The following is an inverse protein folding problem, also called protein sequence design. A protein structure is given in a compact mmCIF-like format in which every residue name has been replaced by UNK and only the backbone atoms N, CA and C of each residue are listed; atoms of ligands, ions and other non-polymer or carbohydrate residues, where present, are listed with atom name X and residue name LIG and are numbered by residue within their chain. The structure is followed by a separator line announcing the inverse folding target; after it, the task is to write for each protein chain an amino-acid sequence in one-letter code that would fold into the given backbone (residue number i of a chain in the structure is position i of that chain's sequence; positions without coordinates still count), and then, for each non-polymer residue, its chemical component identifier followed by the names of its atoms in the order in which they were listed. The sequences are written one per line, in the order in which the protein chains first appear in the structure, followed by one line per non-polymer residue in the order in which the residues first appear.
data_IF_842403342305
#
_entry.id   IF_842403342305
#
_cell.length_a   1.000
_cell.length_b   1.000
_cell.length_c   1.000
_cell.angle_alpha   90.00
_cell.angle_beta   90.00
_cell.angle_gamma   90.00
#
_symmetry.space_group_name_H-M   'P 1'
#
loop_
_entity.id
_entity.type
_entity.pdbx_description
1 polymer ?
#
# COMPACT_ATOMS: atom_id res chain seq x y z
N UNK A 1 -23.80 -55.79 -6.69
CA UNK A 1 -24.28 -54.60 -5.59
C UNK A 1 -22.57 -54.28 -4.65
N UNK A 2 -22.44 -53.36 -5.18
CA UNK A 2 -20.93 -52.52 -3.97
C UNK A 2 -21.66 -52.63 -2.61
N UNK A 3 -20.91 -52.99 -1.78
CA UNK A 3 -21.77 -52.82 -0.15
C UNK A 3 -21.56 -51.66 -0.04
N UNK A 4 -22.16 -50.85 1.17
CA UNK A 4 -22.35 -49.69 1.60
C UNK A 4 -21.41 -49.58 2.30
N UNK A 5 -20.23 -50.15 2.88
CA UNK A 5 -18.76 -50.09 3.35
C UNK A 5 -18.39 -48.95 2.39
N UNK A 6 -18.04 -49.49 1.23
CA UNK A 6 -17.57 -49.21 -0.37
C UNK A 6 -17.68 -47.47 -0.51
N UNK A 7 -18.82 -47.39 -0.10
CA UNK A 7 -19.80 -45.91 -0.31
C UNK A 7 -19.52 -44.94 -0.03
N UNK A 8 -19.12 -45.57 1.84
CA UNK A 8 -19.26 -44.65 3.01
C UNK A 8 -17.23 -44.32 2.88
N UNK A 9 -16.75 -45.43 2.67
CA UNK A 9 -14.84 -45.47 2.18
C UNK A 9 -14.63 -44.56 1.41
N UNK A 10 -15.13 -44.17 0.25
CA UNK A 10 -14.79 -43.43 -1.16
C UNK A 10 -15.66 -41.99 -0.45
N UNK A 11 -16.69 -41.76 0.13
CA UNK A 11 -17.35 -40.49 0.72
C UNK A 11 -16.16 -39.89 1.81
N UNK A 12 -15.59 -40.81 2.63
CA UNK A 12 -14.43 -40.73 3.31
C UNK A 12 -13.64 -40.19 2.97
N UNK A 13 -12.62 -41.00 1.91
CA UNK A 13 -11.55 -40.32 1.39
C UNK A 13 -11.44 -39.47 0.19
N UNK A 14 -12.82 -39.30 0.01
CA UNK A 14 -13.07 -37.66 -0.83
C UNK A 14 -13.08 -36.65 0.01
N UNK A 15 -13.65 -36.86 1.22
CA UNK A 15 -13.90 -35.94 2.17
C UNK A 15 -12.55 -35.40 3.57
N UNK A 16 -11.32 -36.60 2.90
CA UNK A 16 -10.07 -35.90 3.51
C UNK A 16 -9.40 -34.92 2.41
N UNK A 17 -9.66 -33.74 3.33
CA UNK A 17 -8.83 -32.68 3.03
C UNK A 17 -8.83 -31.58 1.78
N UNK A 18 -10.15 -31.16 1.61
CA UNK A 18 -10.34 -29.92 1.72
C UNK A 18 -9.78 -29.48 2.38
N UNK A 19 -8.57 -28.80 2.68
CA UNK A 19 -7.84 -28.30 3.81
C UNK A 19 -8.58 -26.26 3.11
N UNK A 20 -9.33 -25.70 3.31
CA UNK A 20 -9.47 -24.88 3.47
C UNK A 20 -8.42 -23.87 3.45
N UNK A 21 -7.56 -23.57 2.60
CA UNK A 21 -6.41 -22.98 3.39
C UNK A 21 -7.13 -21.53 3.94
N UNK A 22 -6.85 -20.99 5.21
CA UNK A 22 -6.76 -20.15 5.52
C UNK A 22 -6.12 -18.81 5.18
N UNK A 23 -7.33 -17.73 4.59
CA UNK A 23 -7.29 -16.77 3.50
C UNK A 23 -6.97 -15.86 4.93
N UNK A 24 -5.50 -15.07 4.30
CA UNK A 24 -5.01 -13.82 5.15
C UNK A 24 -5.20 -12.41 4.40
N UNK A 25 -6.10 -11.98 5.23
CA UNK A 25 -6.48 -10.20 5.18
C UNK A 25 -5.32 -9.69 5.61
N UNK A 26 -5.08 -8.31 4.90
CA UNK A 26 -4.14 -7.29 4.98
C UNK A 26 -4.93 -6.17 5.23
N UNK A 27 -5.33 -5.68 6.12
CA UNK A 27 -5.52 -4.45 5.91
C UNK A 27 -4.40 -2.83 5.89
N UNK A 28 -4.24 -2.46 4.56
CA UNK A 28 -3.97 -1.34 4.75
C UNK A 28 -4.13 0.30 4.45
N UNK A 29 -3.28 0.65 4.76
CA UNK A 29 -3.91 2.18 4.90
C UNK A 29 -3.00 3.28 4.34
N UNK A 30 -3.27 4.34 2.84
CA UNK A 30 -2.65 4.93 2.33
C UNK A 30 -2.85 6.85 3.11
N UNK A 31 -1.66 6.70 3.34
CA UNK A 31 -1.78 8.21 5.08
C UNK A 31 -1.01 8.94 3.96
N UNK A 32 -1.73 9.77 3.67
CA UNK A 32 -1.00 11.04 2.80
C UNK A 32 -1.39 12.17 2.63
N UNK A 33 -2.93 12.81 3.41
CA UNK A 33 -3.18 14.14 3.01
C UNK A 33 -3.09 14.76 4.20
N UNK A 34 -1.49 15.56 4.31
CA UNK A 34 -0.85 16.42 5.39
C UNK A 34 -1.37 17.68 5.45
N UNK A 35 -2.64 17.58 4.30
CA UNK A 35 -3.16 19.28 3.86
C UNK A 35 -4.50 19.33 4.95
N UNK A 36 -4.96 18.27 5.04
CA UNK A 36 -6.56 18.88 5.60
C UNK A 36 -6.35 17.83 7.08
N UNK A 37 -6.78 19.11 8.04
CA UNK A 37 -7.40 18.34 9.96
C UNK A 37 -7.89 17.37 9.77
N UNK A 38 -8.59 17.05 8.70
CA UNK A 38 -9.62 16.20 8.73
C UNK A 38 -9.11 14.77 8.44
N UNK A 39 -8.25 14.79 7.58
CA UNK A 39 -7.01 13.29 7.29
C UNK A 39 -6.80 13.09 8.95
N UNK A 40 -6.50 13.72 9.90
CA UNK A 40 -6.35 13.30 11.25
C UNK A 40 -7.09 12.65 11.89
N UNK A 41 -8.39 13.47 11.78
CA UNK A 41 -9.46 12.54 12.12
C UNK A 41 -9.87 11.83 11.71
N UNK A 42 -9.89 11.62 10.60
CA UNK A 42 -10.25 10.32 9.56
C UNK A 42 -8.99 8.47 10.00
N UNK A 43 -8.04 9.31 10.24
CA UNK A 43 -7.07 8.24 10.80
C UNK A 43 -7.23 7.80 11.92
N UNK A 44 -7.64 8.61 13.44
CA UNK A 44 -8.09 8.61 14.41
C UNK A 44 -9.10 7.30 14.31
N UNK A 45 -10.29 8.12 13.71
CA UNK A 45 -11.18 7.00 13.34
C UNK A 45 -11.09 5.70 13.17
N UNK A 46 -10.38 5.49 12.08
CA UNK A 46 -10.15 4.22 11.30
C UNK A 46 -9.25 3.19 12.65
N UNK A 47 -8.27 3.79 13.33
CA UNK A 47 -7.14 3.07 13.95
C UNK A 47 -8.14 3.03 15.20
N UNK A 48 -9.29 3.53 15.95
CA UNK A 48 -9.89 3.21 17.22
C UNK A 48 -11.12 2.27 16.76
N UNK A 49 -11.65 1.86 15.48
CA UNK A 49 -12.15 0.86 14.67
C UNK A 49 -11.55 -0.47 15.00
N UNK A 50 -10.49 -0.26 14.00
CA UNK A 50 -9.81 -1.55 13.84
C UNK A 50 -9.26 -2.17 15.89
N UNK A 51 -8.85 -1.20 16.42
CA UNK A 51 -8.80 -1.72 17.80
C UNK A 51 -9.88 -2.18 18.20
N UNK A 52 -11.72 -1.68 18.20
CA UNK A 52 -12.68 -2.07 18.50
C UNK A 52 -12.70 -3.56 18.46
N UNK A 53 -12.38 -4.09 16.80
CA UNK A 53 -12.41 -5.16 16.43
C UNK A 53 -11.26 -5.75 16.94
N UNK A 54 -10.29 -5.47 17.59
CA UNK A 54 -8.93 -6.25 17.57
C UNK A 54 -7.70 -6.63 16.66
N UNK A 55 -7.92 -5.87 15.58
CA UNK A 55 -7.19 -5.83 14.45
C UNK A 55 -6.24 -4.73 14.14
N UNK A 56 -5.34 -5.71 13.70
CA UNK A 56 -3.91 -4.83 13.05
C UNK A 56 -3.99 -4.44 11.73
N UNK A 57 -3.27 -3.39 11.68
CA UNK A 57 -3.35 -2.77 10.29
C UNK A 57 -1.98 -2.50 9.60
N UNK A 58 -1.45 -2.23 8.31
CA UNK A 58 -0.49 -1.36 8.07
C UNK A 58 -0.75 -0.15 7.71
N UNK A 59 0.29 1.30 8.04
CA UNK A 59 -0.42 2.23 7.82
C UNK A 59 0.90 2.83 6.97
N UNK A 60 0.75 3.48 5.65
CA UNK A 60 2.14 3.50 4.56
C UNK A 60 1.92 4.85 5.00
N UNK A 61 2.92 5.56 5.55
CA UNK A 61 2.52 7.25 5.98
C UNK A 61 4.17 7.99 5.28
N UNK A 62 3.39 9.15 4.47
CA UNK A 62 4.12 9.96 3.99
C UNK A 62 5.39 10.77 4.38
N UNK A 63 6.28 11.07 4.16
CA UNK A 63 7.16 12.17 4.95
C UNK A 63 6.28 13.46 5.19
N UNK A 64 5.60 14.18 4.51
CA UNK A 64 5.10 15.33 4.87
C UNK A 64 3.56 14.97 5.91
N UNK A 65 2.99 13.96 5.68
CA UNK A 65 2.32 13.59 6.55
C UNK A 65 2.43 13.38 8.05
N UNK A 66 4.22 12.27 8.05
CA UNK A 66 4.85 11.72 9.29
C UNK A 66 5.25 13.62 10.40
N UNK A 67 5.62 14.33 9.51
CA UNK A 67 6.23 16.10 9.95
C UNK A 67 4.96 16.50 10.70
N UNK A 68 3.88 16.69 10.25
CA UNK A 68 2.70 16.92 10.80
C UNK A 68 1.88 16.29 12.01
N UNK A 69 2.13 15.11 11.86
CA UNK A 69 1.79 14.08 12.76
C UNK A 69 2.34 13.57 14.34
N UNK A 70 3.64 14.84 14.20
CA UNK A 70 4.20 15.38 15.66
C UNK A 70 3.26 16.06 16.08
N UNK A 71 2.42 16.88 15.79
CA UNK A 71 1.59 17.82 16.30
C UNK A 71 0.36 16.70 17.53
N UNK A 72 0.21 15.64 16.93
CA UNK A 72 -1.10 14.40 17.49
C UNK A 72 -0.73 13.41 18.51
N UNK A 73 0.27 13.85 19.35
CA UNK A 73 0.89 12.26 20.45
C UNK A 73 -0.22 11.37 20.33
N UNK A 74 -1.30 11.60 20.83
CA UNK A 74 -2.72 10.34 20.86
C UNK A 74 -2.61 10.03 19.73
N UNK A 75 -2.57 10.22 18.12
CA UNK A 75 -2.64 9.55 17.13
C UNK A 75 -1.13 8.46 17.47
N UNK A 76 0.05 8.89 17.36
CA UNK A 76 1.27 8.58 17.24
C UNK A 76 1.14 6.76 18.23
N UNK A 77 0.29 7.27 19.67
CA UNK A 77 0.60 6.31 20.52
C UNK A 77 -1.00 5.12 20.17
N UNK A 78 -1.57 5.79 19.45
CA UNK A 78 -2.43 4.59 18.70
C UNK A 78 -1.55 3.96 17.57
N UNK A 79 -1.46 4.31 17.15
CA UNK A 79 -0.51 3.75 15.87
C UNK A 79 0.91 2.97 16.48
N UNK A 80 1.37 2.78 17.53
CA UNK A 80 2.65 2.23 17.95
C UNK A 80 1.86 1.03 18.05
N UNK A 81 0.32 0.74 18.07
CA UNK A 81 0.04 -0.72 18.41
C UNK A 81 -0.13 -0.95 16.61
N UNK A 82 0.31 -0.86 15.95
CA UNK A 82 -0.27 -0.99 14.59
C UNK A 82 1.14 -1.22 13.81
N UNK A 83 1.65 -1.91 12.53
CA UNK A 83 2.70 -1.83 11.46
C UNK A 83 2.51 -0.53 10.71
N UNK A 84 3.39 0.29 10.90
CA UNK A 84 4.06 1.58 9.88
C UNK A 84 5.10 0.90 8.42
N UNK A 85 4.34 1.53 7.62
CA UNK A 85 5.06 1.65 6.57
C UNK A 85 5.11 2.69 6.08
N UNK A 86 6.20 2.83 5.20
CA UNK A 86 6.08 3.87 4.43
C UNK A 86 5.58 4.32 3.01
N UNK A 87 5.70 6.24 2.46
CA UNK A 87 4.51 5.54 1.25
C UNK A 87 5.54 7.22 0.63
N UNK A 88 6.86 7.07 0.54
CA UNK A 88 7.35 7.78 -0.02
C UNK A 88 7.68 9.84 0.39
N UNK A 89 8.55 9.97 0.38
CA UNK A 89 8.62 11.90 1.65
C UNK A 89 7.46 12.58 0.94
N UNK A 90 7.23 12.32 -0.29
CA UNK A 90 6.49 13.75 -1.18
C UNK A 90 5.74 13.24 -1.85
N UNK A 91 5.33 11.57 -1.65
CA UNK A 91 3.53 11.16 -3.00
C UNK A 91 4.39 11.97 -4.52
N UNK A 92 3.45 13.19 -4.57
CA UNK A 92 2.73 13.50 -5.62
C UNK A 92 3.62 15.15 -5.85
N UNK A 93 4.78 15.82 -4.92
CA UNK A 93 5.36 16.98 -5.24
C UNK A 93 6.03 16.15 -6.10
N UNK A 94 6.13 17.57 -6.87
CA UNK A 94 6.93 17.15 -8.45
C UNK A 94 8.74 17.56 -8.42
N UNK A 95 9.79 17.02 -8.79
CA UNK A 95 9.55 15.86 -9.77
C UNK A 95 9.12 14.56 -8.47
N UNK A 96 8.37 14.07 -9.12
CA UNK A 96 7.30 12.99 -8.89
C UNK A 96 8.54 11.30 -9.09
N UNK A 97 8.29 10.22 -8.16
CA UNK A 97 9.20 9.70 -8.30
C UNK A 97 9.16 8.97 -9.87
N UNK A 98 8.42 8.57 -10.72
CA UNK A 98 8.86 8.33 -12.21
C UNK A 98 9.40 9.27 -12.58
N UNK A 99 9.35 10.74 -12.50
CA UNK A 99 10.12 11.92 -13.03
C UNK A 99 11.59 11.79 -12.74
N UNK A 100 11.90 12.16 -11.35
CA UNK A 100 13.08 11.99 -11.15
C UNK A 100 14.04 10.80 -11.36
N UNK A 101 13.42 9.51 -11.40
CA UNK A 101 14.17 8.53 -11.86
C UNK A 101 14.16 8.19 -12.85
N UNK A 102 13.39 8.97 -14.24
CA UNK A 102 13.58 8.41 -15.63
C UNK A 102 14.83 9.46 -16.32
N UNK A 103 15.71 8.98 -15.69
CA UNK A 103 16.90 9.33 -16.61
C UNK A 103 17.72 7.65 -16.89
N UNK A 104 18.53 8.37 -17.74
CA UNK A 104 19.25 7.17 -18.58
C UNK A 104 20.59 6.47 -17.36
N UNK A 105 20.86 7.17 -16.24
CA UNK A 105 21.95 6.69 -15.58
C UNK A 105 21.00 6.00 -14.81
N UNK A 106 21.29 5.00 -14.34
CA UNK A 106 20.54 4.08 -13.07
C UNK A 106 20.85 4.74 -11.56
N UNK A 107 21.92 4.42 -11.85
CA UNK A 107 22.93 4.66 -10.57
C UNK A 107 22.40 6.76 -9.94
N UNK A 108 22.83 7.42 -10.99
CA UNK A 108 21.99 8.80 -10.71
C UNK A 108 20.55 8.64 -10.16
N UNK A 109 19.79 8.08 -10.82
CA UNK A 109 17.96 7.59 -10.44
C UNK A 109 18.11 7.26 -8.95
N UNK A 110 18.91 6.17 -8.62
CA UNK A 110 19.09 5.86 -7.52
C UNK A 110 19.42 6.72 -6.29
N UNK A 111 20.68 7.23 -6.28
CA UNK A 111 21.52 7.97 -5.55
C UNK A 111 20.51 9.68 -5.44
N UNK A 112 19.54 10.31 -6.85
CA UNK A 112 18.31 10.30 -6.54
C UNK A 112 17.46 10.25 -5.59
N UNK A 113 16.88 9.30 -5.52
CA UNK A 113 15.80 8.43 -4.88
C UNK A 113 16.52 8.55 -2.96
N UNK A 114 17.19 8.21 -2.94
CA UNK A 114 18.07 7.96 -1.64
C UNK A 114 18.16 9.42 -1.14
N UNK A 115 18.01 10.64 -1.71
CA UNK A 115 18.33 11.83 -1.19
C UNK A 115 16.89 12.30 -0.79
N UNK A 116 16.30 12.08 -2.02
CA UNK A 116 14.77 12.74 -1.66
C UNK A 116 13.61 12.06 -0.70
N UNK A 117 14.00 10.97 -0.42
CA UNK A 117 13.49 9.76 0.56
C UNK A 117 14.15 9.89 1.79
N UNK A 118 15.24 10.46 2.10
CA UNK A 118 15.85 10.93 2.93
C UNK A 118 15.40 12.33 3.24
N UNK A 119 15.09 13.36 2.73
CA UNK A 119 14.66 14.94 2.72
C UNK A 119 13.10 15.40 2.90
N UNK A 120 13.01 16.55 3.42
CA UNK A 120 12.33 17.53 3.99
C UNK A 120 12.23 17.63 2.11
N UNK A 121 10.98 17.51 1.62
CA UNK A 121 10.97 18.39 0.38
C UNK A 121 9.49 19.55 0.19
N UNK A 122 9.78 20.57 -0.30
CA UNK A 122 8.94 21.88 0.17
C UNK A 122 7.72 21.42 -0.93
N UNK A 123 6.50 21.26 -0.79
CA UNK A 123 5.36 20.50 -1.12
C UNK A 123 4.71 21.83 -2.50
N UNK A 124 5.33 22.89 -1.74
CA UNK A 124 5.16 23.81 -3.27
C UNK A 124 6.17 24.09 -4.11
N UNK A 125 7.37 23.55 -3.98
CA UNK A 125 8.43 24.15 -5.14
C UNK A 125 9.13 22.78 -5.31
N UNK A 126 9.37 21.68 -4.90
CA UNK A 126 9.70 20.37 -4.78
C UNK A 126 10.84 19.93 -4.66
N UNK A 127 11.45 21.38 -4.07
CA UNK A 127 13.17 21.11 -3.46
C UNK A 127 13.25 20.71 -2.14
N UNK A 128 14.60 20.66 -2.25
CA UNK A 128 15.23 19.93 -1.13
C UNK A 128 15.51 20.69 0.07
N UNK A 129 14.58 20.97 1.30
CA UNK A 129 15.42 21.81 2.35
C UNK A 129 15.64 21.25 3.66
N UNK A 130 16.14 19.86 3.75
CA UNK A 130 16.15 19.78 5.04
C UNK A 130 16.48 17.89 4.83
N UNK A 131 16.29 17.64 6.11
CA UNK A 131 16.04 16.18 6.58
C UNK A 131 14.73 16.15 6.61
N UNK A 132 14.14 14.87 6.26
CA UNK A 132 12.74 14.47 6.41
C UNK A 132 12.36 13.24 5.64
N UNK A 133 10.98 12.80 5.48
CA UNK A 133 11.09 11.55 4.56
C UNK A 133 11.20 10.53 5.52
N UNK A 134 11.91 9.32 5.47
CA UNK A 134 11.72 7.89 5.90
C UNK A 134 12.16 8.18 7.43
N UNK A 135 13.58 9.10 7.54
CA UNK A 135 13.60 9.52 8.69
C UNK A 135 13.30 10.22 9.66
N UNK A 136 12.02 11.13 9.62
CA UNK A 136 11.02 11.53 10.33
C UNK A 136 10.21 10.51 10.80
N UNK A 137 9.98 9.13 10.00
CA UNK A 137 9.02 8.59 10.17
C UNK A 137 9.51 7.22 11.07
N UNK A 138 10.59 7.16 10.85
CA UNK A 138 11.58 6.19 12.06
C UNK A 138 11.95 6.90 13.30
N UNK A 139 12.17 8.85 13.36
CA UNK A 139 11.88 9.60 14.29
C UNK A 139 10.69 9.42 15.46
N UNK A 140 9.83 9.24 14.93
CA UNK A 140 8.78 9.47 15.37
C UNK A 140 7.89 8.03 15.43
N UNK A 141 7.92 7.13 15.29
CA UNK A 141 8.38 5.69 16.18
C UNK A 141 9.53 5.09 15.94
N UNK A 142 10.27 5.27 17.14
CA UNK A 142 11.89 4.49 17.21
C UNK A 142 11.97 3.04 17.80
N UNK A 143 10.93 2.71 18.87
CA UNK A 143 10.42 1.81 18.65
C UNK A 143 10.04 0.33 17.87
N UNK A 144 9.77 1.01 16.28
CA UNK A 144 9.58 0.50 15.26
C UNK A 144 10.34 0.22 13.94
N UNK A 145 10.33 -0.83 13.51
CA UNK A 145 11.21 -0.80 12.63
C UNK A 145 10.57 -0.64 11.18
N UNK A 146 10.86 0.23 10.47
CA UNK A 146 10.15 0.70 9.25
C UNK A 146 10.81 -0.28 7.97
N UNK A 147 10.22 -1.40 7.66
CA UNK A 147 10.53 -2.25 6.46
C UNK A 147 9.96 -2.50 5.82
N UNK A 148 8.41 -1.64 5.45
CA UNK A 148 7.50 -1.69 4.56
C UNK A 148 7.53 -0.39 3.82
N UNK A 149 7.09 -0.67 2.36
CA UNK A 149 6.83 0.87 1.55
C UNK A 149 4.99 -0.07 0.46
N UNK A 150 5.07 1.25 0.16
CA UNK A 150 4.31 1.23 -0.71
C UNK A 150 4.27 3.03 -1.94
N UNK A 151 4.70 2.28 -3.23
CA UNK A 151 4.33 3.21 -3.69
C UNK A 151 3.52 3.95 -4.07
N UNK A 152 3.29 5.49 -4.06
CA UNK A 152 2.50 6.70 -4.66
C UNK A 152 1.91 6.31 -5.67
N UNK A 153 0.41 5.82 -5.99
CA UNK A 153 0.12 5.34 -7.10
C UNK A 153 -0.29 3.88 -7.66
N UNK A 154 0.50 3.34 -6.97
CA UNK A 154 1.88 2.13 -7.17
C UNK A 154 2.13 2.17 -8.29
N UNK A 155 2.99 3.81 -8.38
CA UNK A 155 4.10 3.82 -9.32
C UNK A 155 5.65 3.96 -8.59
N UNK A 156 5.72 2.30 -8.41
CA UNK A 156 7.25 2.20 -8.34
C UNK A 156 8.17 1.93 -9.41
N UNK A 157 9.39 2.48 -9.02
CA UNK A 157 10.60 2.38 -10.62
C UNK A 157 11.94 1.29 -9.62
N UNK A 158 12.15 1.00 -10.27
CA UNK A 158 13.35 -0.07 -9.52
C UNK A 158 14.74 0.44 -8.80
N UNK A 159 15.40 1.77 -9.71
CA UNK A 159 16.49 2.52 -8.71
C UNK A 159 15.56 2.98 -7.12
N UNK A 160 14.75 3.32 -7.39
CA UNK A 160 13.96 3.96 -6.59
C UNK A 160 13.83 2.73 -5.27
N UNK A 161 13.09 1.70 -5.67
CA UNK A 161 13.04 0.48 -4.71
C UNK A 161 14.24 0.00 -4.30
N UNK A 162 15.58 0.14 -5.03
CA UNK A 162 16.68 -0.41 -4.15
C UNK A 162 16.96 0.94 -3.33
N UNK A 163 17.20 1.86 -3.85
CA UNK A 163 17.49 2.87 -2.62
C UNK A 163 16.47 2.89 -1.34
N UNK A 164 15.52 2.66 -1.64
CA UNK A 164 14.26 2.37 -0.42
C UNK A 164 14.84 1.10 0.34
N UNK A 165 15.65 -0.54 -0.37
CA UNK A 165 15.99 -1.75 0.16
C UNK A 165 16.90 -0.75 1.24
N UNK A 166 18.08 -0.24 0.61
CA UNK A 166 19.30 0.43 1.28
C UNK A 166 18.64 1.27 2.67
N UNK A 167 17.81 1.55 2.72
CA UNK A 167 17.13 2.33 3.81
C UNK A 167 16.33 1.52 4.72
N UNK A 168 16.76 0.35 4.49
CA UNK A 168 15.92 -0.86 5.33
C UNK A 168 14.41 -1.58 4.39
N UNK A 169 14.17 -1.17 3.52
CA UNK A 169 12.74 -1.21 3.18
C UNK A 169 13.23 -2.55 2.92
N UNK A 170 12.33 -4.18 2.90
CA UNK A 170 12.34 -5.00 3.36
C UNK A 170 10.71 -5.47 1.94
N UNK A 171 9.75 -5.20 2.42
CA UNK A 171 8.43 -5.45 2.05
C UNK A 171 7.88 -4.25 0.76
N UNK A 172 7.42 -4.59 0.07
CA UNK A 172 6.99 -4.39 -0.74
C UNK A 172 5.15 -4.61 -1.17
N UNK A 173 4.58 -3.50 -1.29
CA UNK A 173 3.18 -3.29 -1.78
C UNK A 173 2.73 -2.61 -2.79
N UNK A 174 3.22 -2.24 -3.71
CA UNK A 174 3.20 -1.61 -4.99
C UNK A 174 3.18 -2.57 -6.10
N UNK A 175 3.85 -3.51 -6.23
CA UNK A 175 4.06 -4.35 -7.51
C UNK A 175 2.45 -5.43 -8.03
N UNK A 176 2.41 -5.38 -8.52
CA UNK A 176 1.58 -6.76 -9.61
C UNK A 176 2.76 -8.80 -9.86
N UNK A 177 3.63 -8.20 -9.49
CA UNK A 177 4.22 -9.38 -10.11
C UNK A 177 3.87 -10.72 -9.44
N UNK A 178 2.89 -10.64 -8.43
CA UNK A 178 2.96 -12.11 -7.88
C UNK A 178 1.33 -12.11 -7.42
N UNK A 179 0.61 -12.88 -7.04
CA UNK A 179 -0.72 -12.83 -5.95
C UNK A 179 -0.42 -13.85 -4.80
N UNK A 180 0.63 -14.13 -4.56
CA UNK A 180 1.47 -14.58 -3.30
C UNK A 180 2.48 -13.64 -2.53
N UNK A 181 3.00 -13.75 -2.00
CA UNK A 181 4.35 -13.18 -1.20
C UNK A 181 5.57 -13.81 -2.23
N UNK A 182 6.54 -13.48 -2.52
CA UNK A 182 7.34 -13.41 -3.37
C UNK A 182 8.29 -12.62 -3.32
N UNK A 183 10.07 -13.23 -3.29
CA UNK A 183 10.72 -12.63 -2.84
C UNK A 183 12.29 -12.82 -4.43
N UNK A 184 12.57 -11.41 -4.99
CA UNK A 184 13.22 -10.71 -5.75
C UNK A 184 14.29 -9.58 -4.91
N UNK A 185 15.76 -10.19 -5.32
CA UNK A 185 16.84 -9.27 -4.58
C UNK A 185 16.78 -8.45 -3.38
N UNK A 186 16.27 -9.57 -2.65
CA UNK A 186 16.19 -9.47 -0.90
C UNK A 186 14.88 -8.58 -0.45
N UNK A 187 13.84 -8.30 -1.52
CA UNK A 187 12.83 -7.43 -1.21
C UNK A 187 11.30 -8.60 -1.32
N UNK A 188 10.60 -8.94 -0.28
CA UNK A 188 9.12 -9.56 -0.35
C UNK A 188 8.08 -8.36 -1.06
N UNK A 189 7.93 -9.17 -2.05
CA UNK A 189 6.69 -8.47 -3.29
C UNK A 189 5.53 -9.10 -2.91
N UNK A 190 4.55 -7.94 -2.01
CA UNK A 190 3.16 -8.72 -1.53
C UNK A 190 2.00 -8.58 -2.43
N UNK A 191 1.12 -9.14 -2.52
CA UNK A 191 0.01 -9.07 -3.44
C UNK A 191 -1.18 -7.49 -4.01
N UNK A 192 -0.56 -7.35 -5.22
CA UNK A 192 -1.30 -5.56 -5.47
C UNK A 192 -3.03 -5.70 -4.61
N UNK A 193 -3.03 -4.35 -3.77
CA UNK A 193 -3.88 -4.40 -2.87
C UNK A 193 -5.29 -4.10 -3.89
N UNK A 194 -6.21 -4.76 -3.54
CA UNK A 194 -7.26 -4.51 -3.87
C UNK A 194 -8.23 -3.39 -3.25
N UNK A 195 -9.47 -2.66 -3.48
CA UNK A 195 -10.29 -1.41 -3.32
C UNK A 195 -9.56 -0.49 -3.13
N UNK A 196 -9.30 0.93 -3.74
CA UNK A 196 -8.72 1.93 -3.35
C UNK A 196 -9.70 2.84 -2.23
N UNK A 197 -10.25 3.18 -2.62
CA UNK A 197 -11.90 3.83 -2.31
C UNK A 197 -12.73 2.78 -1.88
N UNK A 198 -13.20 3.23 0.14
CA UNK A 198 -14.02 2.47 0.45
C UNK A 198 -15.07 3.47 0.15
N UNK A 199 -16.65 3.24 -0.41
CA UNK A 199 -18.38 3.83 -0.49
C UNK A 199 -18.77 3.22 0.17
N UNK A 200 -19.03 2.38 0.89
CA UNK A 200 -19.88 1.33 1.41
C UNK A 200 -20.71 1.03 0.66
N UNK A 201 -20.79 0.92 -0.45
CA UNK A 201 -21.71 0.02 -1.59
C UNK A 201 -21.37 -1.39 -1.89
N UNK A 202 -22.62 -1.89 -2.10
CA UNK A 202 -22.13 -3.55 -2.45
C UNK A 202 -21.15 -3.55 -3.37
N UNK A 203 -20.93 -3.25 -4.10
CA UNK A 203 -19.58 -3.05 -5.32
C UNK A 203 -18.59 -3.28 -4.34
N UNK A 204 -18.05 -2.72 -3.08
CA UNK A 204 -17.32 -2.98 -2.38
C UNK A 204 -16.64 -4.31 -1.57
N UNK A 205 -17.98 -4.75 -1.02
CA UNK A 205 -18.04 -5.97 -0.86
C UNK A 205 -18.01 -7.19 -1.43
N UNK A 206 -18.87 -6.80 -2.65
CA UNK A 206 -18.22 -7.90 -3.72
C UNK A 206 -17.25 -7.91 -4.29
N UNK A 207 -16.53 -6.83 -4.65
CA UNK A 207 -15.03 -6.87 -4.90
C UNK A 207 -14.29 -7.81 -3.95
N UNK A 208 -14.08 -7.46 -2.39
CA UNK A 208 -13.67 -8.39 -1.57
C UNK A 208 -13.88 -9.66 -1.74
N UNK A 209 -15.46 -10.12 -1.62
CA UNK A 209 -15.32 -11.14 -1.22
C UNK A 209 -15.47 -12.33 -2.59
N UNK A 210 -15.89 -11.66 -3.84
CA UNK A 210 -14.66 -12.23 -4.93
C UNK A 210 -13.21 -12.83 -4.99
N UNK A 211 -12.59 -11.42 -4.33
CA UNK A 211 -10.67 -11.66 -4.45
C UNK A 211 -10.80 -12.43 -3.71
N UNK A 212 -11.22 -12.28 -2.09
CA UNK A 212 -11.06 -13.65 -0.95
C UNK A 212 -11.54 -15.24 -0.90
N UNK A 213 -12.50 -15.57 -2.42
CA UNK A 213 -13.11 -16.65 -2.36
C UNK A 213 -12.00 -17.08 -3.79
N UNK A 214 -11.13 -16.31 -4.47
CA UNK A 214 -9.93 -16.73 -5.44
C UNK A 214 -8.65 -16.74 -4.73
N UNK A 215 -8.62 -15.63 -3.66
CA UNK A 215 -6.73 -15.88 -3.39
C UNK A 215 -6.47 -16.24 -2.00
N UNK A 216 -5.84 -16.72 -1.63
CA UNK A 216 -4.84 -17.06 0.01
C UNK A 216 -4.69 -16.07 0.66
N UNK A 217 -3.82 -14.45 -0.16
CA UNK A 217 -3.63 -13.59 0.33
C UNK A 217 -4.34 -12.13 -0.28
N UNK A 218 -4.89 -11.73 0.35
CA UNK A 218 -5.68 -10.33 -0.15
C UNK A 218 -5.21 -9.17 0.97
N UNK A 219 -4.69 -8.07 -0.26
CA UNK A 219 -4.17 -6.62 0.87
C UNK A 219 -5.74 -5.57 0.45
N UNK A 220 -6.15 -5.12 1.54
CA UNK A 220 -6.69 -4.20 1.31
C UNK A 220 -6.42 -2.90 1.44
N UNK A 221 -6.47 -1.83 0.09
CA UNK A 221 -5.62 -0.44 0.21
C UNK A 221 -6.53 0.93 -0.05
N UNK A 222 -6.72 1.23 1.41
CA UNK A 222 -7.51 2.19 2.08
C UNK A 222 -7.12 3.62 2.12
N UNK A 223 -7.83 4.64 1.90
CA UNK A 223 -7.27 6.03 2.24
C UNK A 223 -8.70 6.41 3.73
N UNK A 224 -7.63 6.68 4.63
CA UNK A 224 -8.57 7.21 5.72
C UNK A 224 -9.17 8.56 5.57
N UNK A 225 -8.04 9.49 4.59
CA UNK A 225 -8.91 10.94 4.53
C UNK A 225 -10.62 10.68 3.73
N UNK A 226 -10.29 9.60 2.49
CA UNK A 226 -11.55 9.59 1.62
C UNK A 226 -13.00 9.05 2.50
N UNK A 227 -13.02 9.08 4.32
CA UNK A 227 -13.89 8.79 5.08
C UNK A 227 -14.68 10.48 5.09
N UNK A 228 -13.58 11.27 5.36
CA UNK A 228 -14.07 12.91 5.36
C UNK A 228 -13.89 13.52 4.46
N UNK A 229 -13.08 13.47 3.05
CA UNK A 229 -13.05 14.36 2.01
C UNK A 229 -13.56 13.39 0.49
N UNK A 230 -14.70 14.21 0.01
CA UNK A 230 -14.47 13.49 -1.66
C UNK A 230 -13.64 13.12 -2.20
N UNK A 231 -12.34 14.10 -2.08
CA UNK A 231 -11.47 14.08 -3.55
C UNK A 231 -9.92 13.41 -2.58
N UNK A 232 -9.30 13.10 -3.64
CA UNK A 232 -7.58 12.99 -2.92
C UNK A 232 -6.72 14.60 -3.16
N UNK A 233 -6.28 14.26 -2.13
CA UNK A 233 -5.71 15.64 -1.46
C UNK A 233 -4.57 16.43 -2.59
N UNK A 234 -4.08 14.97 -3.75
CA UNK A 234 -3.22 15.17 -4.28
C UNK A 234 -3.24 15.84 -6.23
N UNK A 235 -4.74 15.43 -6.16
CA UNK A 235 -5.02 16.76 -7.80
C UNK A 235 -4.48 17.94 -8.01
N UNK A 236 -4.45 18.61 -6.64
CA UNK A 236 -3.77 20.15 -6.89
C UNK A 236 -2.12 19.98 -7.65
N UNK A 237 -1.56 19.10 -7.83
CA UNK A 237 -0.15 18.15 -8.23
C UNK A 237 -0.15 17.89 -9.40
N UNK A 238 -1.62 17.62 -10.03
CA UNK A 238 -1.45 16.71 -11.36
C UNK A 238 -1.00 17.40 -12.83
N UNK A 239 -0.81 18.70 -12.57
CA UNK A 239 -0.47 19.49 -13.60
C UNK A 239 0.41 20.38 -13.30
N UNK A 240 1.43 19.74 -12.31
CA UNK A 240 3.05 20.34 -11.65
C UNK A 240 2.34 21.03 -9.92
N UNK A 241 3.96 21.46 -9.41
CA UNK A 241 3.55 21.93 -8.02
C UNK A 241 2.60 23.32 -8.16
N UNK A 242 1.77 23.30 -7.14
CA UNK A 242 0.62 24.22 -7.14
C UNK A 242 1.52 25.91 -6.50
N UNK A 243 0.76 26.93 -6.44
CA UNK A 243 1.44 28.15 -5.71
C UNK A 243 0.95 28.25 -4.67
N UNK A 244 0.04 27.50 -4.36
CA UNK A 244 -0.98 27.46 -3.01
C UNK A 244 -1.60 26.03 -2.63
N UNK A 245 -1.20 25.43 -1.71
CA UNK A 245 -2.51 24.37 -1.23
C UNK A 245 -3.68 24.44 -0.75
N UNK A 246 -4.58 24.30 -1.55
CA UNK A 246 -6.21 24.37 -1.48
C UNK A 246 -5.92 22.51 -1.13
N UNK A 247 -7.08 22.47 0.25
CA UNK A 247 -7.17 21.46 0.84
C UNK A 247 -8.56 20.79 0.45
N UNK A 248 -8.64 19.87 0.18
CA UNK A 248 -10.02 18.82 -0.75
C UNK A 248 -11.30 19.13 0.60
N UNK A 249 -12.13 19.12 -0.59
CA UNK A 249 -13.58 19.39 -0.02
C UNK A 249 -14.00 18.26 1.38
N UNK A 250 -14.60 19.10 2.23
CA UNK A 250 -14.95 17.93 3.35
C UNK A 250 -16.56 17.33 2.62
N UNK A 251 -17.16 16.12 3.52
CA UNK A 251 -17.96 15.75 3.18
C UNK A 251 -19.13 16.00 4.41
N UNK A 252 -20.34 15.97 4.15
CA UNK A 252 -21.27 16.26 5.28
C UNK A 252 -20.56 15.46 6.30
N UNK A 253 -21.63 15.72 7.36
CA UNK A 253 -21.79 14.60 8.43
C UNK A 253 -22.33 13.56 8.45
N UNK A 254 -23.13 13.48 7.55
CA UNK A 254 -24.46 12.76 7.61
C UNK A 254 -23.45 11.47 6.93
N UNK A 255 -22.92 11.60 5.61
CA UNK A 255 -22.48 10.84 4.72
C UNK A 255 -20.89 10.44 6.03
N UNK A 256 -20.30 11.21 6.42
CA UNK A 256 -18.80 10.99 7.25
C UNK A 256 -19.49 9.55 8.10
N UNK A 257 -20.91 9.56 8.76
CA UNK A 257 -21.14 8.58 9.77
C UNK A 257 -21.85 7.64 8.80
N UNK A 258 -22.59 8.00 7.40
CA UNK A 258 -22.70 6.85 6.77
C UNK A 258 -21.69 6.12 6.21
N UNK A 259 -20.32 6.05 6.14
CA UNK A 259 -19.37 5.80 5.53
C UNK A 259 -19.02 4.85 6.68
N UNK A 260 -18.26 5.61 7.89
CA UNK A 260 -17.67 4.87 9.05
C UNK A 260 -19.02 3.70 9.70
N UNK A 261 -19.94 3.67 9.80
CA UNK A 261 -21.32 3.04 9.97
C UNK A 261 -20.96 1.58 8.83
N UNK A 262 -20.88 1.71 7.50
CA UNK A 262 -20.59 0.75 6.82
C UNK A 262 -19.32 0.07 6.97
N UNK A 263 -18.15 0.66 7.04
CA UNK A 263 -16.95 0.42 7.26
C UNK A 263 -17.11 -0.53 8.37
N UNK A 264 -17.39 -0.02 10.03
CA UNK A 264 -17.70 -0.72 11.02
C UNK A 264 -18.36 -2.30 10.96
N UNK A 265 -19.38 -2.25 10.03
CA UNK A 265 -20.03 -2.96 9.81
C UNK A 265 -19.14 -4.38 8.81
N UNK A 266 -18.51 -3.66 7.82
CA UNK A 266 -17.76 -4.43 7.15
C UNK A 266 -16.60 -4.92 8.55
N UNK A 267 -16.25 -4.64 9.09
CA UNK A 267 -14.89 -4.99 9.95
C UNK A 267 -15.92 -6.21 10.92
N UNK A 268 -17.00 -5.70 11.30
CA UNK A 268 -17.55 -7.00 12.22
C UNK A 268 -17.69 -7.91 11.36
N UNK A 269 -18.04 -7.94 10.32
CA UNK A 269 -18.43 -9.21 9.63
C UNK A 269 -17.12 -9.59 9.00
N UNK A 270 -15.84 -9.57 8.72
CA UNK A 270 -14.41 -10.38 9.25
C UNK A 270 -14.39 -10.05 10.16
N UNK A 271 -14.63 -9.78 11.59
CA UNK A 271 -14.32 -10.51 12.79
C UNK A 271 -15.35 -11.43 13.01
N UNK A 272 -16.77 -11.86 12.83
CA UNK A 272 -17.22 -13.16 12.96
C UNK A 272 -16.66 -14.25 11.94
N UNK A 273 -15.99 -13.48 10.39
CA UNK A 273 -15.31 -14.86 9.88
C UNK A 273 -13.84 -15.47 10.73
N UNK A 274 -13.13 -14.48 11.24
CA UNK A 274 -12.06 -14.69 11.99
C UNK A 274 -12.62 -15.32 12.88
N UNK A 275 -13.27 -15.51 14.07
CA UNK A 275 -13.77 -16.60 14.64
C UNK A 275 -14.26 -17.81 14.48
N UNK A 276 -14.59 -18.16 13.16
CA UNK A 276 -15.31 -19.30 12.75
C UNK A 276 -13.88 -19.66 11.65
N UNK A 277 -12.91 -19.21 11.54
CA UNK A 277 -11.51 -19.98 11.41
C UNK A 277 -11.47 -19.86 9.57
N UNK A 278 -12.28 -18.90 8.72
CA UNK A 278 -12.49 -18.89 7.45
C UNK A 278 -11.55 -18.08 6.85
N UNK A 279 -11.14 -16.90 7.96
CA UNK A 279 -9.66 -15.82 7.42
C UNK A 279 -9.34 -15.64 8.72
N UNK A 280 -7.68 -15.06 8.64
CA UNK A 280 -7.29 -14.39 9.76
C UNK A 280 -6.72 -13.01 9.02
N UNK A 281 -6.99 -11.76 9.74
CA UNK A 281 -6.01 -10.74 10.14
C UNK A 281 -4.56 -10.75 10.13
N UNK A 282 -3.87 -10.58 9.30
CA UNK A 282 -2.65 -10.37 9.23
C UNK A 282 -2.00 -9.14 9.00
N UNK A 283 -1.06 -8.97 10.10
CA UNK A 283 0.00 -7.67 10.00
C UNK A 283 1.48 -8.00 10.30
N UNK A 284 1.38 -9.14 10.37
CA UNK A 284 3.12 -9.58 10.93
C UNK A 284 3.83 -9.83 9.35
N UNK A 285 4.59 -8.86 8.80
CA UNK A 285 5.53 -9.28 7.54
C UNK A 285 6.01 -10.14 7.81
N UNK A 286 6.50 -11.01 6.89
CA UNK A 286 7.34 -12.24 6.58
C UNK A 286 8.29 -12.51 5.11
N UNK A 287 9.17 -12.53 5.21
CA UNK A 287 9.68 -12.58 4.24
C UNK A 287 9.29 -14.13 3.68
N UNK A 288 9.13 -14.07 2.01
CA UNK A 288 8.36 -15.03 1.16
C UNK A 288 9.92 -16.36 1.15
N UNK A 289 9.24 -17.27 0.91
CA UNK A 289 10.13 -18.40 0.93
C UNK A 289 10.28 -18.69 -0.65
N UNK A 290 9.39 -18.35 -1.50
CA UNK A 290 9.10 -18.47 -3.53
C UNK A 290 9.89 -17.31 -3.65
N UNK A 291 10.98 -17.73 -4.69
CA UNK A 291 11.34 -16.72 -5.52
C UNK A 291 10.20 -15.85 -6.59
N UNK A 292 10.21 -14.83 -7.22
CA UNK A 292 9.27 -14.18 -8.76
C UNK A 292 9.98 -14.99 -9.68
N UNK A 293 9.05 -15.86 -9.90
CA UNK A 293 9.52 -16.75 -11.58
C UNK A 293 9.33 -15.45 -12.80
N UNK A 294 10.60 -14.78 -12.89
CA UNK A 294 11.45 -13.64 -13.70
C UNK A 294 10.85 -13.77 -15.10
N UNK A 295 10.12 -13.49 -16.25
CA UNK A 295 10.26 -13.61 -17.72
C UNK A 295 10.02 -12.26 -18.36
N UNK A 296 10.31 -12.04 -19.33
CA UNK A 296 10.34 -10.81 -19.87
C UNK A 296 8.78 -10.73 -20.14
N UNK A 297 7.65 -11.05 -20.53
CA UNK A 297 6.49 -10.62 -20.57
C UNK A 297 5.25 -10.15 -18.98
N UNK A 298 6.55 -11.22 -18.06
CA UNK A 298 5.99 -10.61 -16.38
C UNK A 298 6.42 -9.44 -16.46
N UNK A 299 7.65 -8.90 -16.55
CA UNK A 299 8.56 -7.83 -16.63
C UNK A 299 7.82 -6.57 -17.25
N UNK A 300 7.49 -7.10 -18.39
CA UNK A 300 6.66 -5.93 -19.78
C UNK A 300 5.26 -5.28 -18.55
N UNK A 301 4.17 -6.51 -18.44
CA UNK A 301 2.81 -6.22 -17.49
C UNK A 301 3.73 -5.44 -16.17
N UNK A 302 4.64 -5.85 -15.51
CA UNK A 302 4.71 -4.90 -14.28
C UNK A 302 5.30 -3.47 -14.81
N UNK A 303 6.02 -3.33 -15.57
CA UNK A 303 6.49 -2.04 -16.59
C UNK A 303 5.09 -1.33 -16.74
N UNK A 304 4.47 -1.94 -17.22
CA UNK A 304 2.89 -0.93 -17.67
C UNK A 304 2.08 -0.79 -16.98
N UNK A 305 2.11 -1.74 -15.52
CA UNK A 305 1.03 -1.40 -14.67
C UNK A 305 1.29 -0.72 -13.69
N UNK A 306 3.00 -0.26 -13.51
CA UNK A 306 4.08 0.95 -12.32
C UNK A 306 3.61 1.94 -13.10
N UNK A 307 3.55 2.31 -14.63
CA UNK A 307 3.51 3.72 -15.49
C UNK A 307 1.96 4.10 -15.56
N UNK A 308 1.29 2.94 -15.19
CA UNK A 308 -0.52 3.40 -15.58
C UNK A 308 -0.65 4.82 -14.84
N UNK A 309 -0.38 5.13 -13.60
CA UNK A 309 -0.28 5.99 -12.67
C UNK A 309 0.12 7.50 -13.71
N UNK A 310 1.25 7.80 -13.52
CA UNK A 310 1.96 8.53 -14.47
C UNK A 310 1.78 8.55 -15.74
N UNK A 311 1.24 7.65 -16.28
CA UNK A 311 0.54 8.12 -18.11
C UNK A 311 -0.64 8.65 -17.74
N UNK A 312 -2.18 8.22 -16.78
CA UNK A 312 -3.17 8.66 -16.72
C UNK A 312 -3.07 10.08 -16.22
N UNK A 313 -2.88 9.99 -15.06
CA UNK A 313 -2.83 11.18 -13.97
C UNK A 313 -2.33 12.56 -14.68
N UNK A 314 -1.06 12.16 -14.88
CA UNK A 314 0.46 13.15 -15.31
C UNK A 314 0.37 13.20 -16.73
N UNK A 315 -0.20 12.95 -17.42
CA UNK A 315 0.20 12.72 -18.89
C UNK A 315 1.44 11.94 -19.02
N UNK A 316 2.14 11.73 -18.45
CA UNK A 316 3.89 11.64 -18.60
C UNK A 316 4.45 10.38 -19.22
N UNK A 317 5.11 10.26 -20.03
CA UNK A 317 5.77 9.24 -20.72
C UNK A 317 6.92 9.49 -20.11
N UNK A 318 7.04 8.12 -19.83
CA UNK A 318 8.15 7.32 -19.54
C UNK A 318 9.61 7.10 -20.38
N UNK A 319 10.88 7.76 -20.93
CA UNK A 319 12.06 7.46 -21.64
C UNK A 319 12.68 5.90 -21.18
N UNK A 320 13.20 5.98 -20.07
CA UNK A 320 14.14 5.33 -19.58
C UNK A 320 14.03 4.31 -18.45
N UNK A 321 12.94 4.16 -18.21
CA UNK A 321 12.25 3.65 -17.15
C UNK A 321 11.96 2.24 -17.58
N UNK A 322 11.54 1.74 -18.59
CA UNK A 322 11.32 0.28 -19.18
C UNK A 322 12.69 -0.58 -19.45
N UNK A 323 13.67 0.65 -19.69
CA UNK A 323 15.37 -0.15 -19.59
C UNK A 323 15.74 -0.09 -17.90
N UNK A 324 14.85 0.30 -16.87
CA UNK A 324 15.37 -0.29 -15.75
C UNK A 324 14.12 -1.32 -15.31
N UNK A 325 13.64 -1.34 -15.54
CA UNK A 325 13.00 -2.48 -15.38
C UNK A 325 13.62 -3.59 -16.11
N UNK A 326 14.30 -3.73 -17.27
CA UNK A 326 15.29 -5.03 -17.40
C UNK A 326 15.90 -5.01 -16.98
N UNK A 327 16.86 -4.32 -16.58
CA UNK A 327 18.06 -4.33 -15.90
C UNK A 327 17.71 -4.39 -14.52
N UNK A 328 16.78 -4.27 -13.80
CA UNK A 328 16.71 -4.89 -12.10
C UNK A 328 16.33 -6.07 -12.64
N UNK A 329 15.65 -6.82 -13.42
CA UNK A 329 15.27 -8.10 -13.48
C UNK A 329 15.79 -8.87 -14.63
N UNK A 330 17.33 -8.56 -14.39
CA UNK A 330 18.39 -8.68 -15.52
C UNK A 330 18.07 -9.38 -16.98
N UNK A 331 17.40 -9.33 -17.37
CA UNK A 331 16.81 -9.18 -18.76
C UNK A 331 16.85 -8.35 -19.82
N UNK A 332 18.73 -7.11 -19.20
CA UNK A 332 18.99 -6.59 -20.19
C UNK A 332 19.98 -7.23 -21.45
N UNK A 333 20.10 -8.64 -21.27
CA UNK A 333 21.35 -9.31 -22.27
C UNK A 333 19.99 -10.43 -23.19
N UNK A 334 18.95 -9.81 -23.08
CA UNK A 334 17.81 -10.72 -23.97
C UNK A 334 17.58 -10.02 -24.80
#
# INVERSE_FOLDING_TARGET
MLSWKNYAEFTMKQSQTLVIKLRKIYFTFDVEDFTNEMAFIALQITIELLNKYNFKGIFFITGHFAEKLQKYPKIVELLEEHEIGYHSSSHSVHPTIFEFTDIENYKEAYETSLKRETSHINPLTGEIEGKGGILTLQKLFPSKKIESFRAPGHCWTPPHLEALRELGIKFDFSSNLTNVPAQYKGITFYPYPILAQWNGKFADFRLFWTTAAKNQNVVIGLHPSLFTTYDGWDQVYFNGNPKTITPSQPRSLSEIRSLIKSFDLFLKNIKILEKIKFLEVESNLKNAENDVAVNRNLVEKCYEHSMRWAKRVFNYQPRFQRKHFYRFFDLSKL
#
